data_IF_869826839795
#
_entry.id   IF_869826839795
#
_cell.length_a   1.000
_cell.length_b   1.000
_cell.length_c   1.000
_cell.angle_alpha   90.00
_cell.angle_beta   90.00
_cell.angle_gamma   90.00
#
_symmetry.space_group_name_H-M   'P 1'
#
loop_
_entity.id
_entity.type
_entity.pdbx_description
1 polymer ?
#
# COMPACT_ATOMS: atom_id res chain seq x y z
N UNK A 1 10.64 24.66 14.30
CA UNK A 1 10.26 24.15 15.89
C UNK A 1 10.40 22.40 15.94
N UNK A 2 11.05 21.69 16.31
CA UNK A 2 11.10 20.47 17.10
C UNK A 2 10.16 20.16 17.61
N UNK A 3 9.39 19.44 16.98
CA UNK A 3 7.94 18.68 17.16
C UNK A 3 8.39 18.45 18.66
N UNK A 4 7.32 18.62 19.56
CA UNK A 4 7.04 18.23 21.28
C UNK A 4 6.99 16.73 21.25
N UNK A 5 8.03 16.03 21.77
CA UNK A 5 7.94 14.63 22.06
C UNK A 5 7.34 14.08 23.24
N UNK A 6 6.86 13.59 23.70
CA UNK A 6 5.81 13.08 25.02
C UNK A 6 6.88 11.85 25.20
N UNK A 7 6.96 12.13 26.65
CA UNK A 7 7.95 10.68 27.45
C UNK A 7 7.29 9.71 27.51
N UNK A 8 7.54 8.46 26.90
CA UNK A 8 6.34 6.96 26.63
C UNK A 8 6.73 6.01 26.90
N UNK A 9 6.23 5.19 28.03
CA UNK A 9 6.76 4.00 28.67
C UNK A 9 5.84 3.07 27.48
N UNK A 10 6.43 1.86 27.56
CA UNK A 10 5.60 0.50 26.85
C UNK A 10 5.44 -0.49 27.64
N UNK A 11 4.56 -0.71 27.49
CA UNK A 11 4.30 -2.10 28.50
C UNK A 11 4.02 -3.49 27.67
N UNK A 12 4.75 -4.28 28.11
CA UNK A 12 5.29 -5.36 27.11
C UNK A 12 5.57 -5.35 26.52
N UNK A 13 6.22 -6.91 25.79
CA UNK A 13 7.51 -7.61 25.55
C UNK A 13 6.74 -8.61 24.06
N UNK A 14 7.57 -8.44 23.43
CA UNK A 14 7.45 -9.06 22.12
C UNK A 14 8.19 -8.91 20.64
N UNK A 15 7.93 -9.92 19.63
CA UNK A 15 8.37 -9.08 18.01
C UNK A 15 7.25 -7.90 17.56
N UNK A 16 6.41 -8.02 18.04
CA UNK A 16 5.39 -6.54 17.64
C UNK A 16 5.97 -5.23 18.14
N UNK A 17 6.00 -5.60 19.31
CA UNK A 17 6.68 -4.44 19.91
C UNK A 17 8.58 -3.89 18.99
N UNK A 18 8.92 -5.12 18.92
CA UNK A 18 10.06 -4.45 18.29
C UNK A 18 9.95 -3.68 17.29
N UNK A 19 8.70 -4.58 16.31
CA UNK A 19 8.52 -3.87 15.08
C UNK A 19 7.65 -2.71 15.27
N UNK A 20 7.24 -2.05 15.88
CA UNK A 20 6.46 -0.54 16.42
C UNK A 20 7.37 0.04 16.79
N UNK A 21 8.74 -0.36 17.66
CA UNK A 21 9.58 0.72 18.03
C UNK A 21 10.43 0.91 16.70
N UNK A 22 10.95 -0.21 16.01
CA UNK A 22 11.77 -0.07 14.71
C UNK A 22 10.62 1.38 13.67
N UNK A 23 9.41 0.88 13.58
CA UNK A 23 8.16 1.90 12.91
C UNK A 23 8.84 3.09 13.20
N UNK A 24 8.29 3.68 14.94
CA UNK A 24 8.14 4.67 16.08
C UNK A 24 9.80 5.95 15.28
N UNK A 25 10.79 5.08 15.56
CA UNK A 25 12.25 5.16 14.99
C UNK A 25 12.55 6.00 13.49
N UNK A 26 11.94 5.38 12.28
CA UNK A 26 12.16 5.39 11.07
C UNK A 26 10.72 6.80 10.71
N UNK A 27 10.14 7.21 11.56
CA UNK A 27 8.85 8.51 11.43
C UNK A 27 9.03 9.58 12.81
N UNK A 28 10.57 10.09 12.59
CA UNK A 28 10.92 10.98 13.51
C UNK A 28 10.33 12.15 14.21
N UNK A 29 8.90 12.52 12.32
CA UNK A 29 7.68 13.26 13.19
C UNK A 29 6.97 12.62 13.85
N UNK A 30 6.78 11.32 14.65
CA UNK A 30 6.13 11.02 15.46
C UNK A 30 6.02 12.07 17.14
N UNK A 31 5.46 12.23 17.95
CA UNK A 31 5.46 12.78 18.87
C UNK A 31 5.60 11.49 20.12
N UNK A 32 6.80 10.70 19.96
CA UNK A 32 6.90 9.80 21.04
C UNK A 32 8.47 9.94 21.34
N UNK A 33 8.87 9.56 22.28
CA UNK A 33 10.12 9.74 23.04
C UNK A 33 10.22 8.54 23.97
N UNK A 34 10.22 7.75 23.77
CA UNK A 34 10.78 6.47 24.40
C UNK A 34 11.35 6.35 25.39
N UNK A 35 10.95 6.03 26.46
CA UNK A 35 11.87 6.01 27.81
C UNK A 35 12.80 4.94 28.12
N UNK A 36 11.46 3.62 28.31
CA UNK A 36 12.10 2.52 28.56
C UNK A 36 10.48 1.54 27.81
N UNK A 37 10.93 -0.06 28.48
CA UNK A 37 10.02 -0.99 28.57
C UNK A 37 9.66 -1.63 30.03
N UNK A 38 8.26 -1.64 30.03
CA UNK A 38 7.86 -2.35 31.43
C UNK A 38 7.38 -3.39 30.92
N UNK A 39 7.70 -4.65 31.99
CA UNK A 39 7.07 -5.78 31.85
C UNK A 39 5.87 -6.45 32.53
N UNK A 40 4.76 -7.20 31.52
CA UNK A 40 3.87 -7.50 32.73
C UNK A 40 4.47 -8.76 33.62
N UNK A 41 5.16 -9.03 33.71
CA UNK A 41 5.86 -10.52 35.14
C UNK A 41 7.34 -10.19 35.00
N UNK A 42 8.05 -10.58 36.05
CA UNK A 42 9.18 -10.40 36.25
C UNK A 42 10.09 -11.38 35.52
N UNK A 43 9.37 -12.67 34.43
CA UNK A 43 9.65 -13.72 33.94
C UNK A 43 9.63 -13.36 32.36
N UNK A 44 8.88 -11.81 31.86
CA UNK A 44 8.63 -11.65 30.65
C UNK A 44 10.53 -11.13 29.97
N UNK A 45 10.79 -11.66 28.77
CA UNK A 45 11.69 -11.74 27.86
C UNK A 45 11.63 -9.94 27.51
N UNK A 46 11.31 -9.30 27.49
CA UNK A 46 11.56 -7.77 27.84
C UNK A 46 12.57 -7.81 27.51
N UNK A 47 13.74 -7.87 27.51
CA UNK A 47 14.90 -7.82 27.55
C UNK A 47 15.56 -8.28 26.14
N UNK A 48 14.94 -7.62 25.15
CA UNK A 48 15.32 -7.70 23.71
C UNK A 48 14.53 -6.80 22.64
N UNK A 49 14.37 -5.36 23.29
CA UNK A 49 13.53 -4.52 22.60
C UNK A 49 14.37 -3.22 22.09
N UNK A 50 15.82 -3.35 22.74
CA UNK A 50 16.82 -2.38 22.68
C UNK A 50 16.75 -1.23 23.21
N UNK A 51 16.07 -1.31 24.44
CA UNK A 51 15.18 -0.28 25.28
C UNK A 51 15.66 -0.87 26.69
N UNK A 52 15.99 0.10 27.52
CA UNK A 52 16.41 -0.34 29.37
C UNK A 52 14.67 -0.93 30.03
N UNK A 53 14.44 -2.36 30.40
CA UNK A 53 13.74 -2.81 31.47
C UNK A 53 13.67 -1.40 32.50
N UNK A 54 12.92 -0.98 32.59
CA UNK A 54 12.35 -0.09 34.11
C UNK A 54 11.65 -1.04 35.12
N UNK A 55 11.08 -2.20 34.36
CA UNK A 55 10.77 -3.17 35.86
C UNK A 55 9.42 -3.42 35.53
N UNK A 56 8.29 -3.77 36.39
CA UNK A 56 7.54 -4.39 36.02
C UNK A 56 6.09 -3.75 36.51
N UNK A 57 4.80 -4.35 35.65
CA UNK A 57 3.79 -3.13 36.28
C UNK A 57 3.54 -2.93 37.91
N UNK A 58 3.37 -3.76 38.38
CA UNK A 58 3.59 -3.27 39.95
C UNK A 58 4.11 -2.17 40.56
N UNK A 59 5.20 -2.03 39.53
CA UNK A 59 6.22 -0.68 40.17
C UNK A 59 5.90 0.80 39.20
N UNK A 60 5.15 0.26 38.86
CA UNK A 60 4.82 1.48 37.42
C UNK A 60 4.21 2.75 38.04
N UNK A 61 3.47 3.51 39.26
CA UNK A 61 3.28 4.11 39.72
C UNK A 61 5.21 5.24 40.17
N UNK A 62 5.81 4.32 40.11
CA UNK A 62 7.47 4.93 40.42
C UNK A 62 7.86 5.32 38.97
N UNK A 63 7.56 4.03 37.93
CA UNK A 63 8.40 4.59 37.05
C UNK A 63 7.54 5.64 36.28
N UNK A 64 6.23 6.02 36.46
CA UNK A 64 5.94 7.02 35.56
C UNK A 64 6.22 8.71 36.36
N UNK A 65 6.49 8.69 38.04
CA UNK A 65 6.65 9.69 38.33
C UNK A 65 8.60 10.28 37.67
N UNK A 66 9.11 8.93 38.12
CA UNK A 66 10.82 9.12 37.79
C UNK A 66 11.19 9.31 36.38
N UNK A 67 10.24 8.95 35.13
CA UNK A 67 10.42 8.88 33.65
C UNK A 67 9.54 10.70 33.19
N UNK A 68 8.58 11.03 34.05
CA UNK A 68 7.60 11.94 33.95
C UNK A 68 6.75 11.85 32.82
N UNK A 69 6.14 10.49 32.94
CA UNK A 69 5.69 9.13 31.67
C UNK A 69 4.27 10.37 31.43
N UNK A 70 3.94 10.76 30.30
CA UNK A 70 3.05 11.62 29.36
C UNK A 70 1.92 10.02 28.51
N UNK A 71 2.94 9.47 28.18
CA UNK A 71 2.23 8.14 27.24
C UNK A 71 2.90 6.98 28.10
N UNK A 72 1.76 5.75 27.74
CA UNK A 72 1.97 4.23 28.03
C UNK A 72 1.16 3.52 27.15
N UNK A 73 1.86 3.21 26.11
CA UNK A 73 1.67 2.70 24.96
C UNK A 73 1.37 0.62 25.42
N UNK A 74 0.59 -0.07 25.60
CA UNK A 74 0.00 -1.11 26.13
C UNK A 74 0.08 -2.01 24.87
N UNK A 75 0.70 -3.08 24.89
CA UNK A 75 0.65 -4.57 24.01
C UNK A 75 0.36 -5.68 25.10
N UNK A 76 -0.97 -6.32 25.52
CA UNK A 76 -1.55 -6.75 26.31
C UNK A 76 -0.82 -8.40 25.77
N UNK A 77 -0.45 -9.39 26.55
CA UNK A 77 -0.23 -10.83 26.23
C UNK A 77 -1.43 -11.52 26.14
N UNK A 78 -0.98 -11.70 25.02
CA UNK A 78 -2.36 -12.61 24.13
C UNK A 78 -3.89 -12.77 24.43
N UNK A 79 -4.36 -11.42 24.08
CA UNK A 79 -5.91 -11.37 24.02
C UNK A 79 -6.66 -11.30 24.93
N UNK A 80 -5.95 -11.69 26.82
CA UNK A 80 -6.63 -11.73 27.93
C UNK A 80 -6.36 -10.11 28.82
N UNK A 81 -7.22 -9.19 28.59
CA UNK A 81 -7.93 -7.96 28.97
C UNK A 81 -7.75 -8.54 30.34
N UNK A 82 -7.61 -9.60 31.03
CA UNK A 82 -8.37 -9.12 32.75
C UNK A 82 -7.85 -8.89 33.71
N UNK A 83 -6.46 -8.75 34.10
CA UNK A 83 -5.82 -8.93 34.83
C UNK A 83 -4.97 -7.44 35.19
N UNK A 84 -5.26 -6.60 34.31
CA UNK A 84 -4.59 -5.26 34.58
C UNK A 84 -5.25 -3.75 33.91
N UNK A 85 -6.12 -3.76 34.26
CA UNK A 85 -7.16 -2.69 33.84
C UNK A 85 -6.90 -1.85 35.00
N UNK A 86 -7.08 -2.26 36.58
CA UNK A 86 -6.98 -1.31 37.52
C UNK A 86 -5.73 -0.42 37.71
N UNK A 87 -4.45 -0.93 37.01
CA UNK A 87 -3.05 0.14 37.65
C UNK A 87 -2.79 1.18 36.72
N UNK A 88 -3.51 0.51 35.06
CA UNK A 88 -3.31 1.34 33.60
C UNK A 88 -4.87 2.48 34.70
N UNK A 89 -5.90 2.10 34.67
CA UNK A 89 -6.74 3.15 35.42
C UNK A 89 -6.75 3.90 36.01
N UNK A 90 -5.94 3.22 37.61
CA UNK A 90 -4.95 4.44 38.37
C UNK A 90 -3.99 5.54 37.83
N UNK A 91 -2.88 4.98 36.73
CA UNK A 91 -1.99 5.46 35.51
C UNK A 91 -2.69 6.63 35.06
N UNK A 92 -4.03 6.18 34.52
CA UNK A 92 -4.81 7.46 33.45
C UNK A 92 -5.56 8.31 34.76
N UNK A 93 -5.93 8.30 35.56
CA UNK A 93 -6.71 9.29 36.76
C UNK A 93 -6.12 9.46 37.39
N UNK A 94 -4.67 9.46 38.58
CA UNK A 94 -3.93 9.81 39.34
C UNK A 94 -2.76 10.93 38.92
N UNK A 95 -2.26 10.04 37.53
CA UNK A 95 -1.31 10.78 36.67
C UNK A 95 -1.62 11.28 35.29
N UNK A 96 -2.33 11.67 35.23
CA UNK A 96 -3.16 11.80 33.74
C UNK A 96 -2.38 11.44 32.64
N UNK A 97 -2.15 10.33 32.90
CA UNK A 97 -1.37 9.29 31.71
C UNK A 97 -2.21 9.35 30.55
N UNK A 98 -1.82 9.62 29.53
CA UNK A 98 -2.73 8.60 28.36
C UNK A 98 -2.04 7.26 28.08
N UNK A 99 -3.09 6.36 28.09
CA UNK A 99 -2.96 5.21 27.90
C UNK A 99 -3.72 4.95 26.42
N UNK A 100 -2.69 4.24 25.82
CA UNK A 100 -2.65 3.94 24.35
C UNK A 100 -2.48 2.06 23.84
N UNK A 101 -3.23 1.68 23.32
CA UNK A 101 -3.07 0.51 22.69
C UNK A 101 -2.29 0.14 21.39
N UNK A 102 -1.28 -0.43 21.79
CA UNK A 102 0.60 -0.52 20.88
C UNK A 102 -0.33 -0.67 19.25
N UNK A 103 -1.32 -2.04 19.02
CA UNK A 103 -1.84 -1.55 17.76
C UNK A 103 -2.43 -0.40 17.22
N UNK A 104 -3.36 0.17 17.62
CA UNK A 104 -3.53 1.92 17.67
C UNK A 104 -2.25 2.87 17.27
N UNK A 105 -1.63 2.61 18.34
CA UNK A 105 -0.19 3.26 17.58
C UNK A 105 0.53 3.02 16.31
N UNK A 106 0.83 1.50 16.55
CA UNK A 106 1.19 1.19 15.31
C UNK A 106 0.79 1.79 13.69
N UNK A 107 -0.91 1.42 13.72
CA UNK A 107 -1.89 1.95 13.07
C UNK A 107 -1.15 3.18 12.47
N UNK A 108 -1.94 4.59 13.74
CA UNK A 108 -1.72 5.87 13.57
C UNK A 108 -0.61 6.28 13.06
N UNK A 109 0.97 5.34 13.17
CA UNK A 109 2.12 5.78 12.61
C UNK A 109 2.39 5.51 11.91
N UNK A 110 2.41 4.38 11.30
CA UNK A 110 2.12 3.80 9.98
C UNK A 110 1.82 3.83 8.85
N UNK A 111 -0.01 3.69 9.14
CA UNK A 111 -1.22 3.71 8.14
C UNK A 111 -1.11 2.58 7.89
N UNK A 112 -1.10 1.58 8.35
CA UNK A 112 -1.19 0.16 8.27
C UNK A 112 -1.86 -0.86 8.89
N UNK A 113 -2.62 -1.65 8.49
CA UNK A 113 -2.89 -2.82 10.18
C UNK A 113 -1.61 -3.80 10.32
N UNK A 114 -1.10 -4.46 11.45
CA UNK A 114 -0.48 -5.05 11.77
C UNK A 114 -1.44 -6.62 11.62
N UNK A 115 -1.17 -7.24 10.68
CA UNK A 115 -1.82 -8.71 10.02
C UNK A 115 -1.39 -9.78 10.87
N UNK A 116 -0.76 -9.57 11.66
CA UNK A 116 -0.13 -10.67 12.30
C UNK A 116 -0.35 -10.84 13.56
N UNK A 117 -1.11 -9.84 14.09
CA UNK A 117 -1.52 -9.75 15.68
C UNK A 117 -2.88 -9.57 15.58
N UNK A 118 -3.61 -9.42 14.38
CA UNK A 118 -4.86 -8.97 14.14
C UNK A 118 -5.19 -10.29 14.74
N UNK A 119 -6.53 -10.72 15.61
CA UNK A 119 -7.68 -11.83 15.57
C UNK A 119 -8.93 -11.63 14.98
N UNK A 120 -9.00 -12.67 14.60
CA UNK A 120 -10.45 -13.16 13.60
C UNK A 120 -11.87 -11.99 14.57
N UNK A 121 -11.70 -12.29 16.04
CA UNK A 121 -13.01 -11.70 16.83
C UNK A 121 -12.98 -9.55 16.56
N UNK A 122 -11.33 -9.23 16.23
CA UNK A 122 -11.25 -7.77 15.95
C UNK A 122 -12.28 -7.69 14.20
N UNK A 123 -12.31 -8.68 13.37
CA UNK A 123 -12.76 -8.45 12.34
C UNK A 123 -13.99 -8.60 12.52
N UNK A 124 -15.05 -9.97 13.06
CA UNK A 124 -15.65 -9.89 13.12
C UNK A 124 -16.84 -9.28 14.18
N UNK A 125 -16.45 -8.51 15.28
CA UNK A 125 -16.77 -7.98 16.05
C UNK A 125 -17.16 -6.65 16.27
N UNK A 126 -15.74 -6.14 15.71
CA UNK A 126 -16.20 -4.70 15.36
C UNK A 126 -16.65 -3.87 14.33
N UNK A 127 -16.96 -2.72 14.34
CA UNK A 127 -17.81 -1.99 13.94
C UNK A 127 -17.21 -1.13 12.96
N UNK A 128 -15.31 -1.89 12.59
CA UNK A 128 -14.81 -0.96 12.04
C UNK A 128 -14.46 -1.08 10.68
N UNK A 129 -14.88 -2.33 10.11
CA UNK A 129 -15.22 -2.86 8.77
C UNK A 129 -16.02 -2.64 8.06
N UNK A 130 -17.51 -1.94 8.91
CA UNK A 130 -18.25 -1.68 8.29
C UNK A 130 -18.94 -0.38 7.65
N UNK A 131 -18.49 0.40 6.72
CA UNK A 131 -18.27 1.88 6.40
C UNK A 131 -19.78 2.13 6.60
N UNK A 132 -20.15 3.41 7.26
CA UNK A 132 -21.26 3.25 7.20
C UNK A 132 -21.39 3.65 5.82
N UNK A 133 -23.42 3.58 5.47
CA UNK A 133 -24.08 3.77 3.97
C UNK A 133 -24.24 5.30 4.13
N UNK A 134 -24.27 6.22 4.67
CA UNK A 134 -23.96 7.51 4.24
C UNK A 134 -22.53 7.74 3.96
N UNK A 135 -21.67 7.36 4.72
CA UNK A 135 -20.37 7.69 3.94
C UNK A 135 -20.36 6.36 2.51
N UNK A 136 -20.69 5.81 1.85
CA UNK A 136 -20.94 5.19 0.89
C UNK A 136 -21.37 5.69 -0.23
N UNK A 137 -22.58 6.23 -0.11
CA UNK A 137 -23.43 7.33 -0.61
C UNK A 137 -22.94 8.39 -1.12
N UNK A 138 -21.97 9.34 0.11
CA UNK A 138 -21.02 10.39 0.29
C UNK A 138 -20.07 9.94 -0.98
N UNK A 139 -19.21 9.30 -0.58
CA UNK A 139 -18.42 8.90 -1.83
C UNK A 139 -18.42 8.46 -3.14
N UNK A 140 -19.82 7.67 -3.24
CA UNK A 140 -20.44 7.32 -4.57
C UNK A 140 -20.59 8.42 -5.37
N UNK A 141 -21.32 9.67 -4.84
CA UNK A 141 -22.35 10.61 -5.35
C UNK A 141 -20.56 11.99 -5.66
N UNK A 142 -19.37 11.63 -4.71
CA UNK A 142 -18.31 11.98 -5.02
C UNK A 142 -17.66 11.46 -6.83
N UNK A 143 -17.94 10.25 -6.39
CA UNK A 143 -17.17 9.96 -7.58
C UNK A 143 -17.56 9.89 -8.47
N UNK A 144 -19.20 9.60 -8.52
CA UNK A 144 -19.67 10.34 -10.06
C UNK A 144 -19.83 11.43 -10.16
N UNK A 145 -19.69 12.49 -9.53
CA UNK A 145 -19.64 13.92 -10.09
C UNK A 145 -18.29 13.98 -10.54
N UNK A 146 -16.59 13.46 -10.26
CA UNK A 146 -15.90 13.74 -10.64
C UNK A 146 -15.49 12.90 -11.90
N UNK A 147 -16.04 11.63 -12.02
CA UNK A 147 -15.87 10.92 -13.55
C UNK A 147 -16.69 11.64 -14.27
N UNK A 148 -18.28 12.28 -13.82
CA UNK A 148 -19.15 12.59 -14.87
C UNK A 148 -18.12 14.30 -15.60
N UNK A 149 -17.56 14.91 -14.88
CA UNK A 149 -17.13 16.63 -14.90
C UNK A 149 -15.68 16.11 -15.54
N UNK A 150 -14.65 14.77 -15.43
CA UNK A 150 -13.55 14.49 -15.56
C UNK A 150 -13.85 14.09 -17.15
N UNK A 151 -14.84 13.52 -17.24
CA UNK A 151 -15.26 12.59 -18.95
C UNK A 151 -15.57 14.12 -19.76
N UNK A 152 -16.52 14.98 -19.46
CA UNK A 152 -16.72 16.03 -20.29
C UNK A 152 -15.71 16.97 -20.57
N UNK A 153 -14.89 17.28 -19.03
CA UNK A 153 -13.34 18.05 -19.26
C UNK A 153 -12.32 17.48 -20.25
N UNK A 154 -12.29 16.09 -20.12
CA UNK A 154 -11.21 15.55 -20.91
C UNK A 154 -11.25 15.07 -21.95
N UNK A 155 -13.06 15.04 -22.58
CA UNK A 155 -13.42 14.47 -23.88
C UNK A 155 -12.09 15.32 -24.77
N UNK A 156 -11.95 16.10 -24.70
CA UNK A 156 -11.58 16.61 -25.97
C UNK A 156 -9.41 15.56 -26.41
N UNK A 157 -9.19 15.60 -25.02
CA UNK A 157 -8.09 14.93 -24.66
C UNK A 157 -8.10 13.50 -24.86
N UNK A 158 -9.07 12.97 -24.47
CA UNK A 158 -9.77 11.27 -24.85
C UNK A 158 -9.07 11.03 -26.25
N UNK A 159 -10.61 11.77 -26.98
CA UNK A 159 -10.43 11.83 -28.10
C UNK A 159 -8.42 12.27 -29.36
N UNK A 160 -7.97 13.19 -28.61
CA UNK A 160 -6.57 13.34 -29.54
C UNK A 160 -5.65 11.86 -29.12
N UNK A 161 -5.67 11.47 -27.81
CA UNK A 161 -5.13 10.37 -27.06
C UNK A 161 -5.33 9.32 -28.17
N UNK A 162 -6.80 8.98 -28.59
CA UNK A 162 -7.66 7.64 -29.35
C UNK A 162 -6.94 7.77 -31.23
N UNK A 163 -6.47 8.77 -31.20
CA UNK A 163 -5.96 9.33 -32.51
C UNK A 163 -4.34 9.06 -32.08
N UNK A 164 -3.81 9.71 -31.40
CA UNK A 164 -2.54 8.86 -31.59
C UNK A 164 -2.14 7.55 -30.61
N UNK A 165 -2.91 6.92 -30.38
CA UNK A 165 -2.96 5.19 -30.08
C UNK A 165 -2.86 4.78 -31.69
N UNK A 166 -4.11 4.98 -32.33
CA UNK A 166 -4.09 4.40 -33.53
C UNK A 166 -3.23 4.76 -35.02
N UNK A 167 -2.57 5.98 -34.78
CA UNK A 167 -1.12 6.37 -35.35
C UNK A 167 -0.26 5.27 -34.81
N UNK A 168 0.04 5.27 -33.93
CA UNK A 168 0.82 4.49 -33.30
C UNK A 168 1.28 2.61 -32.97
N UNK A 169 -0.09 2.49 -32.68
CA UNK A 169 -0.23 1.06 -33.43
C UNK A 169 -1.44 0.35 -33.81
N UNK A 170 -1.51 -1.08 -34.27
CA UNK A 170 -2.54 -1.22 -35.01
C UNK A 170 -3.55 -1.90 -34.08
N UNK A 171 -5.16 -1.75 -33.81
CA UNK A 171 -5.59 -2.56 -33.55
C UNK A 171 -6.83 -1.33 -32.85
N UNK A 172 -7.46 -1.60 -31.91
CA UNK A 172 -8.70 -1.11 -31.06
C UNK A 172 -7.38 0.12 -30.23
N UNK A 173 -8.45 1.57 -30.07
CA UNK A 173 -7.91 2.17 -29.01
C UNK A 173 -8.06 1.77 -27.54
N UNK A 174 -9.12 1.24 -27.44
CA UNK A 174 -9.72 0.90 -25.56
C UNK A 174 -9.02 -1.03 -25.32
N UNK A 175 -8.44 -1.15 -24.23
CA UNK A 175 -8.17 -1.93 -23.75
C UNK A 175 -9.48 -2.69 -22.82
N UNK A 176 -9.43 -3.63 -22.53
CA UNK A 176 -10.53 -4.20 -22.04
C UNK A 176 -10.07 -5.41 -21.12
N UNK A 177 -9.73 -5.17 -19.65
CA UNK A 177 -9.43 -6.82 -18.98
C UNK A 177 -10.69 -6.76 -17.58
N UNK A 178 -10.77 -8.39 -17.80
CA UNK A 178 -11.76 -8.67 -16.37
C UNK A 178 -10.79 -8.96 -15.15
N UNK A 179 -11.87 -7.91 -14.38
CA UNK A 179 -11.21 -7.83 -12.76
C UNK A 179 -12.24 -7.81 -11.69
N UNK A 180 -11.80 -8.25 -10.65
CA UNK A 180 -13.01 -8.71 -9.38
C UNK A 180 -12.73 -7.03 -8.83
N UNK A 181 -14.31 -7.08 -8.50
CA UNK A 181 -15.17 -5.89 -8.25
C UNK A 181 -15.67 -6.15 -6.96
N UNK A 182 -16.22 -5.21 -6.48
CA UNK A 182 -17.56 -5.60 -5.40
C UNK A 182 -17.71 -6.48 -4.96
N UNK A 183 -17.59 -7.24 -3.46
CA UNK A 183 -17.99 -8.71 -3.22
C UNK A 183 -17.82 -9.41 -4.57
N UNK A 184 -16.62 -9.41 -5.10
CA UNK A 184 -15.37 -10.07 -6.10
C UNK A 184 -16.56 -10.64 -7.18
N UNK A 185 -17.12 -9.68 -7.60
CA UNK A 185 -17.97 -9.64 -8.89
C UNK A 185 -17.30 -9.15 -10.00
N UNK A 186 -16.64 -10.42 -10.77
CA UNK A 186 -16.16 -9.73 -11.83
C UNK A 186 -16.90 -8.55 -12.62
N UNK A 187 -15.88 -7.68 -13.50
CA UNK A 187 -16.14 -6.58 -14.24
C UNK A 187 -14.99 -6.17 -15.53
N UNK A 188 -15.59 -5.77 -16.60
CA UNK A 188 -14.86 -5.67 -17.33
C UNK A 188 -13.65 -3.91 -16.61
N UNK A 189 -12.50 -3.84 -16.74
CA UNK A 189 -11.83 -2.71 -16.37
C UNK A 189 -11.42 -1.85 -17.70
N UNK A 190 -11.66 -0.97 -18.16
CA UNK A 190 -11.39 -0.04 -19.68
C UNK A 190 -10.36 0.81 -19.24
N UNK A 191 -9.15 0.65 -20.11
CA UNK A 191 -8.14 1.45 -20.50
C UNK A 191 -7.57 1.55 -21.89
N UNK A 192 -6.83 2.50 -21.84
CA UNK A 192 -6.13 3.03 -23.19
C UNK A 192 -5.32 1.70 -23.70
N UNK A 193 -4.95 1.89 -24.94
CA UNK A 193 -4.23 0.57 -25.61
C UNK A 193 -2.97 1.16 -25.08
N UNK A 194 -2.31 0.74 -24.28
CA UNK A 194 -0.41 1.06 -24.51
C UNK A 194 0.80 0.04 -24.51
N UNK A 195 0.18 -1.08 -25.05
CA UNK A 195 0.63 -2.35 -25.33
C UNK A 195 0.74 -2.92 -26.78
N UNK A 196 1.18 -3.39 -26.95
CA UNK A 196 1.12 -4.17 -28.50
C UNK A 196 0.69 -5.65 -28.13
N UNK A 197 0.19 -6.62 -28.66
CA UNK A 197 -0.69 -7.98 -28.51
C UNK A 197 0.79 -8.89 -28.49
N UNK A 198 0.77 -9.79 -27.27
CA UNK A 198 1.52 -11.05 -26.75
C UNK A 198 1.72 -11.57 -28.05
N UNK A 199 2.87 -12.62 -28.34
CA UNK A 199 2.65 -13.53 -28.95
C UNK A 199 2.72 -14.78 -28.09
N UNK A 200 3.35 -14.97 -26.95
CA UNK A 200 3.19 -16.00 -25.97
C UNK A 200 2.43 -16.17 -24.93
N UNK A 201 2.32 -16.22 -23.99
CA UNK A 201 1.74 -16.45 -22.62
C UNK A 201 1.88 -15.86 -22.01
N UNK A 202 0.84 -14.95 -21.31
CA UNK A 202 1.10 -13.43 -20.81
C UNK A 202 1.36 -13.62 -19.09
N UNK A 203 2.12 -13.06 -18.87
CA UNK A 203 2.81 -12.58 -17.85
C UNK A 203 2.02 -11.51 -17.07
N UNK A 204 1.31 -11.87 -15.73
CA UNK A 204 0.49 -10.59 -15.39
C UNK A 204 1.09 -9.52 -14.24
N UNK A 205 2.78 -9.45 -14.08
CA UNK A 205 3.46 -8.65 -13.86
C UNK A 205 4.04 -7.81 -14.76
N UNK A 206 4.10 -6.68 -14.15
CA UNK A 206 4.29 -5.45 -15.14
C UNK A 206 5.59 -5.13 -15.37
N UNK A 207 6.46 -5.55 -14.72
CA UNK A 207 8.17 -5.60 -15.77
C UNK A 207 8.29 -6.83 -16.25
N UNK A 208 7.59 -7.77 -16.02
CA UNK A 208 7.70 -9.12 -17.62
C UNK A 208 7.27 -8.17 -18.92
N UNK A 209 6.43 -7.42 -19.45
CA UNK A 209 5.73 -6.77 -19.70
C UNK A 209 6.27 -5.20 -20.68
N UNK A 210 7.69 -4.72 -20.14
CA UNK A 210 8.17 -3.82 -20.62
C UNK A 210 8.34 -3.46 -22.16
N UNK A 211 8.92 -4.54 -22.65
CA UNK A 211 9.49 -4.63 -24.29
C UNK A 211 7.65 -4.11 -24.74
N UNK A 212 7.14 -4.53 -24.50
CA UNK A 212 6.06 -4.69 -25.06
C UNK A 212 5.32 -3.07 -25.43
N UNK A 213 5.96 -2.36 -24.28
CA UNK A 213 5.27 -1.00 -24.26
C UNK A 213 5.01 -0.10 -25.31
N UNK A 214 4.17 0.64 -26.29
CA UNK A 214 4.55 1.49 -27.39
C UNK A 214 5.17 3.06 -26.49
N UNK A 215 5.54 3.85 -28.19
CA UNK A 215 5.77 4.78 -27.78
C UNK A 215 5.04 5.87 -26.76
N UNK A 216 3.48 6.00 -27.65
CA UNK A 216 2.67 6.35 -26.72
C UNK A 216 2.11 5.74 -25.93
N UNK A 217 2.30 4.51 -25.46
CA UNK A 217 1.70 4.09 -24.55
C UNK A 217 3.01 4.45 -23.12
N UNK A 218 4.01 5.06 -23.36
CA UNK A 218 4.96 4.84 -22.46
C UNK A 218 4.91 6.32 -21.31
N UNK A 219 4.48 7.01 -22.70
CA UNK A 219 3.81 8.29 -22.02
C UNK A 219 2.52 8.28 -21.73
N UNK A 220 1.91 7.70 -21.95
CA UNK A 220 -0.12 7.22 -21.61
C UNK A 220 0.77 7.15 -20.07
N UNK A 221 1.14 6.41 -19.36
CA UNK A 221 1.58 5.14 -18.49
C UNK A 221 1.93 6.10 -17.52
N UNK A 222 3.48 7.03 -18.03
CA UNK A 222 3.92 8.05 -17.31
C UNK A 222 2.70 8.61 -16.83
N UNK A 223 1.98 9.41 -16.97
CA UNK A 223 1.64 9.98 -17.08
C UNK A 223 -0.16 10.12 -16.03
N UNK A 224 -0.23 8.64 -16.37
CA UNK A 224 -1.71 7.50 -16.00
C UNK A 224 -2.59 8.11 -16.86
N UNK A 225 -2.40 8.87 -17.90
CA UNK A 225 -3.33 9.09 -18.86
C UNK A 225 -4.13 7.38 -19.59
N UNK A 226 -3.15 6.76 -19.51
CA UNK A 226 -4.15 5.80 -19.98
C UNK A 226 -5.02 4.89 -18.96
N UNK A 227 -5.40 5.37 -17.89
CA UNK A 227 -6.44 4.84 -16.28
C UNK A 227 -7.52 6.14 -17.25
N UNK A 228 -7.55 6.85 -18.00
CA UNK A 228 -8.89 7.70 -18.12
C UNK A 228 -9.89 7.21 -18.33
N UNK A 229 -10.07 6.08 -19.21
CA UNK A 229 -11.63 5.28 -19.79
C UNK A 229 -12.33 4.78 -18.46
N UNK A 230 -11.74 4.29 -17.21
CA UNK A 230 -11.58 3.89 -15.78
C UNK A 230 -13.14 5.09 -15.27
N UNK A 231 -13.18 5.96 -15.90
CA UNK A 231 -14.17 7.29 -15.45
C UNK A 231 -15.58 6.25 -16.47
N UNK A 232 -15.93 5.86 -17.12
CA UNK A 232 -16.69 5.02 -17.22
C UNK A 232 -17.14 4.00 -16.60
N UNK A 233 -16.19 3.40 -16.20
CA UNK A 233 -16.20 2.32 -14.85
C UNK A 233 -17.38 2.61 -13.95
N UNK A 234 -16.42 3.96 -13.55
CA UNK A 234 -17.05 4.66 -12.07
C UNK A 234 -18.88 4.88 -12.58
N UNK A 235 -18.82 5.48 -13.70
CA UNK A 235 -20.41 5.76 -13.63
C UNK A 235 -21.45 4.38 -14.02
N UNK A 236 -20.42 3.50 -14.57
CA UNK A 236 -21.34 1.71 -14.41
C UNK A 236 -21.88 1.45 -13.41
N UNK A 237 -20.95 1.86 -12.14
CA UNK A 237 -20.78 1.19 -11.08
C UNK A 237 -20.10 0.49 -10.56
N UNK A 238 -19.38 -0.33 -11.31
CA UNK A 238 -18.11 -0.89 -10.88
C UNK A 238 -17.10 -0.61 -10.14
N UNK A 239 -16.47 0.99 -10.16
CA UNK A 239 -15.70 1.29 -9.54
C UNK A 239 -15.79 2.96 -8.80
N UNK A 240 -15.11 3.00 -7.92
CA UNK A 240 -14.88 4.21 -7.29
C UNK A 240 -13.81 5.36 -7.58
N UNK A 241 -13.41 6.65 -7.61
CA UNK A 241 -12.44 7.01 -7.59
C UNK A 241 -11.21 6.60 -6.63
N UNK A 242 -11.86 6.67 -5.28
CA UNK A 242 -10.88 5.79 -4.24
C UNK A 242 -10.87 4.46 -3.80
N UNK A 243 -10.34 3.44 -3.90
CA UNK A 243 -10.38 2.63 -3.38
C UNK A 243 -9.22 1.44 -3.33
N UNK A 244 -9.47 0.51 -2.99
CA UNK A 244 -8.50 -0.70 -3.55
C UNK A 244 -8.55 -1.04 -4.97
N UNK A 245 -7.29 -1.27 -5.38
CA UNK A 245 -6.80 -1.14 -6.47
C UNK A 245 -7.48 -2.86 -6.98
N UNK A 246 -8.08 -3.07 -8.51
CA UNK A 246 -8.73 -4.43 -8.67
C UNK A 246 -7.86 -4.90 -9.34
N UNK A 247 -7.98 -6.17 -8.79
CA UNK A 247 -7.33 -7.38 -8.92
C UNK A 247 -7.70 -8.23 -10.50
N UNK A 248 -6.59 -8.52 -11.48
CA UNK A 248 -6.62 -9.79 -12.47
C UNK A 248 -7.94 -10.91 -11.81
N UNK A 249 -9.32 -10.86 -11.95
CA UNK A 249 -10.28 -11.83 -12.29
C UNK A 249 -9.40 -13.66 -11.84
N UNK A 250 -8.39 -13.74 -12.54
CA UNK A 250 -7.66 -15.00 -12.67
C UNK A 250 -6.85 -15.17 -11.45
N UNK A 251 -6.43 -13.97 -10.81
CA UNK A 251 -6.32 -13.78 -9.34
C UNK A 251 -6.75 -14.37 -7.85
N UNK A 252 -8.37 -14.00 -8.39
CA UNK A 252 -9.03 -13.53 -7.65
C UNK A 252 -9.34 -14.99 -6.67
N UNK A 253 -9.49 -16.31 -7.62
CA UNK A 253 -8.97 -17.90 -7.20
C UNK A 253 -7.83 -17.97 -6.22
N UNK A 254 -6.62 -17.46 -6.85
CA UNK A 254 -5.06 -17.63 -6.17
C UNK A 254 -5.51 -17.45 -4.76
N UNK A 255 -5.66 -15.87 -4.68
CA UNK A 255 -5.66 -15.04 -3.02
C UNK A 255 -6.57 -15.51 -2.59
N UNK A 256 -7.53 -15.53 -2.58
CA UNK A 256 -9.23 -16.10 -1.64
C UNK A 256 -8.82 -17.39 -1.68
N UNK A 257 -8.65 -18.64 -2.08
CA UNK A 257 -8.76 -20.01 -1.89
C UNK A 257 -7.52 -19.64 -0.94
N UNK A 258 -6.22 -19.62 -0.83
CA UNK A 258 -5.04 -18.95 -0.39
C UNK A 258 -5.26 -18.08 1.04
N UNK A 259 -6.12 -17.54 1.27
CA UNK A 259 -6.92 -16.74 1.89
C UNK A 259 -8.13 -17.78 3.22
N UNK A 260 -8.36 -18.81 2.70
CA UNK A 260 -9.35 -19.96 3.17
C UNK A 260 -8.90 -21.23 3.70
N UNK A 261 -8.02 -21.12 3.57
CA UNK A 261 -7.19 -22.36 3.87
C UNK A 261 -6.93 -23.83 3.45
N UNK A 262 -6.74 -23.59 2.71
CA UNK A 262 -6.10 -24.58 1.46
C UNK A 262 -4.42 -24.89 1.61
N UNK A 263 -4.35 -26.36 2.21
CA UNK A 263 -3.03 -26.69 2.90
C UNK A 263 -2.10 -27.04 1.90
N UNK A 264 -2.52 -26.94 0.84
CA UNK A 264 -1.81 -27.02 -0.89
C UNK A 264 -1.03 -26.07 -1.20
N UNK A 265 -1.56 -25.03 -1.12
CA UNK A 265 -0.97 -23.64 -1.47
C UNK A 265 0.41 -23.32 -0.79
N UNK A 266 0.67 -23.32 0.59
CA UNK A 266 1.43 -22.99 1.39
C UNK A 266 1.56 -21.30 1.56
N UNK A 267 0.87 -20.68 0.91
CA UNK A 267 0.46 -19.32 1.28
C UNK A 267 -0.36 -19.22 1.68
N UNK A 268 -0.56 -18.86 2.81
CA UNK A 268 -1.53 -17.68 3.48
C UNK A 268 -1.18 -16.03 3.54
N UNK A 269 -2.75 -15.72 2.88
CA UNK A 269 -3.09 -13.83 2.78
C UNK A 269 -3.89 -13.68 4.20
N UNK A 270 -4.05 -13.53 5.23
CA UNK A 270 -5.21 -13.95 5.92
C UNK A 270 -5.90 -12.58 5.34
N UNK A 271 -7.21 -12.47 5.53
CA UNK A 271 -8.18 -11.85 5.63
C UNK A 271 -8.41 -11.01 4.11
N UNK A 272 -7.51 -11.70 2.77
CA UNK A 272 -7.26 -10.83 1.69
C UNK A 272 -8.99 -10.74 1.21
N UNK A 273 -9.88 -11.34 1.41
CA UNK A 273 -11.14 -10.80 0.86
C UNK A 273 -11.84 -10.05 1.41
N UNK A 274 -11.45 -9.40 2.32
CA UNK A 274 -12.02 -8.22 2.67
C UNK A 274 -11.92 -6.81 1.60
N UNK A 275 -10.84 -6.89 0.97
CA UNK A 275 -10.72 -5.98 -0.43
C UNK A 275 -11.55 -5.78 -0.67
N UNK A 276 -12.62 -7.06 -1.13
CA UNK A 276 -14.24 -6.75 -2.19
C UNK A 276 -15.35 -6.17 -0.76
N UNK A 277 -15.28 -5.71 0.25
CA UNK A 277 -15.95 -5.02 1.11
C UNK A 277 -16.31 -4.21 0.41
N UNK A 278 -15.82 -3.09 -0.46
CA UNK A 278 -15.94 -1.82 -0.97
C UNK A 278 -15.98 -1.67 -2.66
N UNK A 279 -16.38 -0.81 -3.38
CA UNK A 279 -15.89 -0.87 -4.78
C UNK A 279 -14.54 -0.36 -5.05
N UNK A 280 -14.18 -1.17 -5.91
CA UNK A 280 -12.31 -1.05 -5.98
C UNK A 280 -11.88 0.67 -6.99
N UNK A 281 -10.84 0.69 -6.24
CA UNK A 281 -10.61 2.59 -7.12
C UNK A 281 -9.74 2.56 -7.93
N UNK A 282 -9.81 3.62 -8.57
CA UNK A 282 -8.57 4.24 -9.44
C UNK A 282 -7.40 4.68 -8.78
N UNK A 283 -7.66 5.29 -7.91
CA UNK A 283 -6.41 5.28 -6.99
C UNK A 283 -6.63 4.21 -5.13
N UNK A 284 -6.12 4.80 -4.41
CA UNK A 284 -5.98 4.01 -3.29
C UNK A 284 -5.27 4.16 -2.26
N UNK A 285 -5.57 4.09 -1.01
CA UNK A 285 -4.28 4.22 0.04
C UNK A 285 -2.98 3.52 -0.08
N UNK A 286 -3.23 2.48 -0.55
CA UNK A 286 -2.03 1.47 -0.97
C UNK A 286 -1.25 2.10 -1.76
N UNK A 287 -1.74 2.60 -3.02
CA UNK A 287 -1.01 3.58 -3.99
C UNK A 287 -0.35 4.52 -3.47
N UNK A 288 -1.32 5.26 -3.01
CA UNK A 288 -0.11 6.33 -2.08
C UNK A 288 1.29 6.05 -1.45
N UNK A 289 0.66 5.25 -0.59
CA UNK A 289 1.46 4.73 0.84
C UNK A 289 2.68 3.88 0.09
N UNK A 290 2.81 2.98 -0.76
CA UNK A 290 3.36 1.52 -1.30
C UNK A 290 3.51 1.70 -2.57
N UNK A 291 4.68 1.47 -2.83
CA UNK A 291 5.03 1.53 -4.44
C UNK A 291 4.43 -0.12 -4.83
N UNK A 292 4.86 -0.30 -6.30
CA UNK A 292 4.64 -1.41 -7.17
C UNK A 292 4.78 -2.65 -6.20
N UNK A 293 3.52 -3.77 -6.20
CA UNK A 293 3.87 -5.00 -5.72
C UNK A 293 4.47 -5.87 -6.95
N UNK A 294 5.59 -6.74 -6.85
CA UNK A 294 6.34 -7.60 -7.68
C UNK A 294 6.40 -9.24 -6.99
N UNK A 295 6.34 -9.14 -5.79
CA UNK A 295 6.25 -10.32 -4.63
C UNK A 295 4.98 -10.32 -4.01
N UNK A 296 5.09 -11.32 -3.46
CA UNK A 296 4.02 -12.17 -2.32
C UNK A 296 3.76 -11.29 -1.35
N UNK A 297 5.05 -10.80 -0.51
CA UNK A 297 5.48 -10.28 0.36
C UNK A 297 4.81 -8.24 0.25
N UNK A 298 5.34 -8.39 -0.78
CA UNK A 298 4.72 -7.08 -1.08
C UNK A 298 3.73 -6.80 -1.10
N UNK A 299 2.79 -7.70 -2.31
CA UNK A 299 1.04 -7.97 -1.84
C UNK A 299 0.58 -7.85 -0.36
N UNK A 300 0.96 -8.45 0.39
CA UNK A 300 0.58 -8.62 2.37
C UNK A 300 0.97 -7.20 2.21
N UNK A 301 2.15 -6.59 1.91
CA UNK A 301 2.28 -5.19 2.87
C UNK A 301 0.96 -4.18 1.90
N UNK A 302 1.04 -4.45 0.69
CA UNK A 302 -0.34 -3.79 0.00
C UNK A 302 -1.68 -3.80 0.72
N UNK A 303 -1.84 -5.26 1.03
CA UNK A 303 -3.28 -5.81 1.90
C UNK A 303 -3.36 -5.18 3.50
N UNK A 304 -1.88 -4.53 3.95
CA UNK A 304 -2.11 -4.06 5.04
C UNK A 304 -2.91 -2.71 5.09
N UNK A 305 -2.01 -1.97 3.88
CA UNK A 305 -2.92 -0.50 3.71
C UNK A 305 -4.30 -0.81 3.08
N UNK A 306 -4.52 -1.72 2.50
CA UNK A 306 -5.81 -1.37 2.09
C UNK A 306 -6.84 -1.93 3.10
N UNK A 307 -6.72 -2.42 4.18
CA UNK A 307 -7.47 -2.77 5.24
C UNK A 307 -7.65 -2.15 6.27
N UNK A 308 -5.97 -1.10 6.18
CA UNK A 308 -6.02 0.42 6.76
C UNK A 308 -7.19 1.17 6.51
N UNK A 309 -7.30 1.45 5.37
CA UNK A 309 -8.49 2.22 4.76
C UNK A 309 -9.81 1.73 4.54
N UNK A 310 -10.21 0.07 4.52
CA UNK A 310 -11.38 -0.19 4.75
C UNK A 310 -12.01 0.02 6.32
N UNK A 311 -10.84 0.11 7.29
CA UNK A 311 -11.04 0.32 8.82
C UNK A 311 -11.49 1.71 8.97
N UNK A 312 -10.85 2.89 8.39
CA UNK A 312 -10.82 4.08 8.22
C UNK A 312 -11.76 4.61 7.68
N UNK A 313 -12.51 4.10 7.05
CA UNK A 313 -13.24 4.24 5.55
C UNK A 313 -13.89 5.50 5.72
N UNK A 314 -13.81 6.73 5.33
CA UNK A 314 -14.20 8.13 5.20
C UNK A 314 -14.25 9.11 4.10
N UNK A 315 -14.76 10.16 4.04
CA UNK A 315 -14.74 10.94 3.34
C UNK A 315 -13.83 11.62 3.02
N UNK A 316 -13.44 12.18 4.29
CA UNK A 316 -11.43 12.61 4.69
C UNK A 316 -10.60 11.81 4.35
N UNK A 317 -10.54 11.08 4.51
CA UNK A 317 -9.19 9.89 4.03
C UNK A 317 -9.75 9.70 2.47
N UNK A 318 -10.49 10.17 1.70
CA UNK A 318 -10.70 10.07 0.64
C UNK A 318 -10.07 11.38 -0.31
N UNK A 319 -10.70 12.41 0.15
CA UNK A 319 -10.20 13.57 0.11
C UNK A 319 -8.58 13.47 0.60
N UNK A 320 -8.18 13.26 1.65
CA UNK A 320 -6.29 12.90 1.44
C UNK A 320 -5.43 12.22 0.08
N UNK A 321 -6.19 11.26 0.23
CA UNK A 321 -5.62 10.38 -0.97
C UNK A 321 -5.95 10.59 -2.22
N UNK A 322 -6.76 11.75 -2.43
CA UNK A 322 -6.63 12.39 -3.89
C UNK A 322 -5.56 13.59 -3.74
N UNK A 323 -5.65 14.42 -3.12
CA UNK A 323 -5.14 15.41 -2.72
C UNK A 323 -3.20 14.62 -2.51
N UNK A 324 -2.94 13.93 -2.29
CA UNK A 324 -1.80 13.27 -1.97
C UNK A 324 -1.45 12.40 -3.53
N UNK A 325 -2.64 11.75 -3.94
CA UNK A 325 -2.19 11.45 -5.56
C UNK A 325 -2.02 12.34 -6.64
N UNK A 326 -2.47 13.59 -6.46
CA UNK A 326 -2.03 14.93 -7.46
C UNK A 326 -0.77 15.11 -7.09
N UNK A 327 -0.27 15.47 -5.98
CA UNK A 327 0.84 15.73 -5.33
C UNK A 327 2.11 14.57 -6.15
N UNK A 328 1.38 13.51 -6.16
CA UNK A 328 2.73 12.18 -6.48
C UNK A 328 3.01 12.69 -7.78
N UNK A 329 2.07 12.56 -8.34
CA UNK A 329 1.97 12.85 -9.94
C UNK A 329 2.63 14.09 -10.17
N UNK A 330 2.63 15.32 -9.98
CA UNK A 330 3.39 16.96 -9.77
C UNK A 330 5.00 16.86 -10.08
N UNK A 331 5.01 15.78 -8.55
CA UNK A 331 6.51 15.82 -7.74
C UNK A 331 7.05 14.72 -9.12
N UNK A 332 6.47 13.69 -9.61
CA UNK A 332 6.78 12.96 -10.82
C UNK A 332 7.17 13.47 -11.97
N UNK A 333 6.21 14.61 -12.30
CA UNK A 333 6.82 15.63 -13.41
C UNK A 333 8.16 16.46 -13.26
N UNK A 334 8.16 17.11 -12.14
CA UNK A 334 8.85 17.71 -11.94
C UNK A 334 10.19 16.94 -11.65
N UNK A 335 10.91 16.26 -11.30
CA UNK A 335 11.99 15.18 -11.27
C UNK A 335 12.59 14.79 -12.59
N UNK A 336 11.55 14.61 -13.69
CA UNK A 336 11.83 14.38 -14.88
C UNK A 336 12.54 15.92 -15.96
N UNK A 337 12.22 16.73 -15.21
CA UNK A 337 12.06 18.41 -16.05
C UNK A 337 13.80 18.55 -15.38
N UNK A 338 14.11 18.44 -14.14
CA UNK A 338 15.96 18.53 -13.90
C UNK A 338 16.23 17.24 -14.72
N UNK A 339 16.25 16.03 -15.06
CA UNK A 339 17.09 15.38 -15.68
C UNK A 339 17.14 15.94 -16.78
N UNK A 340 16.22 16.44 -18.02
CA UNK A 340 16.21 16.78 -19.03
C UNK A 340 17.13 18.26 -19.17
N UNK A 341 16.97 18.54 -18.08
CA UNK A 341 17.74 19.96 -18.23
C UNK A 341 19.34 19.92 -18.02
N UNK A 342 19.48 19.03 -16.90
CA UNK A 342 21.13 18.51 -16.74
C UNK A 342 21.43 17.63 -18.22
N UNK A 343 20.89 16.98 -18.74
CA UNK A 343 21.28 16.14 -19.82
C UNK A 343 21.11 17.09 -20.87
N UNK A 344 20.59 18.11 -21.50
CA UNK A 344 20.85 18.76 -22.28
C UNK A 344 22.24 20.34 -21.81
N UNK A 345 22.69 20.35 -20.39
CA UNK A 345 23.47 20.73 -19.78
C UNK A 345 25.08 19.73 -20.12
N UNK A 346 24.61 18.98 -20.32
CA UNK A 346 25.76 17.85 -20.36
C UNK A 346 26.18 18.14 -22.09
N UNK A 347 25.08 17.76 -22.57
CA UNK A 347 25.10 17.69 -24.15
C UNK A 347 25.97 18.70 -24.73
N UNK A 348 25.89 19.92 -23.87
CA UNK A 348 26.35 21.60 -24.49
C UNK A 348 27.46 21.66 -23.98
N UNK A 349 28.16 20.31 -23.07
CA UNK A 349 29.55 20.54 -22.90
C UNK A 349 30.49 19.88 -23.42
N UNK A 350 30.15 18.91 -24.12
CA UNK A 350 31.58 17.84 -24.55
C UNK A 350 31.36 18.63 -25.86
N UNK A 351 32.74 18.66 -26.43
CA UNK A 351 33.12 19.42 -27.76
C UNK A 351 33.16 18.40 -28.33
N UNK A 352 33.18 18.39 -30.22
CA UNK A 352 32.82 17.60 -31.10
C UNK A 352 34.64 16.89 -31.07
N UNK A 353 34.77 15.59 -30.89
CA UNK A 353 35.82 14.91 -30.95
C UNK A 353 35.96 13.79 -31.67
N UNK A 354 35.04 14.02 -32.80
CA UNK A 354 34.92 13.10 -34.06
C UNK A 354 36.28 12.69 -34.97
N UNK A 355 37.29 11.30 -34.26
CA UNK A 355 38.10 11.17 -34.86
C UNK A 355 38.81 9.83 -34.64
N UNK A 356 38.14 8.59 -35.68
CA UNK A 356 39.00 7.52 -35.87
C UNK A 356 39.38 6.64 -34.80
N UNK A 357 39.08 5.52 -34.76
CA UNK A 357 39.74 4.34 -34.67
C UNK A 357 39.19 3.03 -35.13
N UNK A 358 39.70 1.45 -35.86
CA UNK A 358 39.10 0.87 -36.50
C UNK A 358 38.58 -0.48 -35.81
N UNK A 359 37.84 -1.15 -36.10
CA UNK A 359 37.10 -2.23 -36.22
C UNK A 359 37.83 -3.66 -35.73
N UNK A 360 37.77 -4.28 -34.94
CA UNK A 360 38.07 -5.33 -34.36
C UNK A 360 37.20 -6.00 -33.21
N UNK A 361 36.68 -6.77 -34.11
CA UNK A 361 36.17 -8.10 -33.25
C UNK A 361 36.86 -9.24 -32.77
N UNK A 362 36.69 -9.52 -31.53
CA UNK A 362 37.19 -10.81 -30.92
C UNK A 362 37.25 -11.29 -29.39
N UNK A 363 36.17 -12.10 -28.84
CA UNK A 363 36.38 -12.62 -28.00
C UNK A 363 36.41 -12.16 -26.92
N UNK A 364 35.50 -12.45 -25.73
CA UNK A 364 35.50 -12.93 -24.12
C UNK A 364 34.43 -13.20 -23.47
N UNK A 365 33.61 -14.11 -23.48
CA UNK A 365 32.79 -14.30 -22.27
C UNK A 365 33.49 -14.68 -21.09
N UNK A 366 32.44 -13.91 -20.14
CA UNK A 366 32.83 -15.04 -19.08
C UNK A 366 30.75 -15.19 -18.42
N UNK A 367 30.20 -16.66 -17.71
CA UNK A 367 29.21 -16.15 -17.34
C UNK A 367 28.64 -15.77 -16.23
N UNK A 368 27.32 -14.99 -16.30
CA UNK A 368 26.90 -14.76 -15.10
C UNK A 368 25.44 -15.86 -14.91
N UNK A 369 25.46 -16.83 -13.98
CA UNK A 369 24.06 -17.57 -13.47
C UNK A 369 23.62 -16.92 -12.70
N UNK A 370 22.56 -16.39 -13.51
CA UNK A 370 20.81 -16.73 -12.61
C UNK A 370 19.97 -17.56 -12.23
N UNK A 371 19.20 -17.59 -11.00
CA UNK A 371 18.06 -18.89 -11.09
C UNK A 371 17.09 -18.65 -12.13
N UNK A 372 17.25 -19.61 -12.61
CA UNK A 372 15.62 -20.06 -13.41
C UNK A 372 14.81 -19.85 -12.44
N UNK A 373 13.85 -19.43 -12.05
CA UNK A 373 12.35 -19.64 -11.70
C UNK A 373 11.87 -20.49 -12.22
N UNK A 374 11.09 -21.16 -11.99
CA UNK A 374 10.27 -22.30 -12.79
C UNK A 374 8.84 -22.12 -13.08
N UNK A 375 8.68 -21.56 -14.16
CA UNK A 375 6.69 -22.06 -14.77
C UNK A 375 6.28 -22.96 -14.17
N UNK A 376 5.21 -22.53 -13.40
CA UNK A 376 4.20 -23.54 -12.92
C UNK A 376 3.61 -24.39 -14.09
N UNK A 377 3.35 -25.62 -14.63
CA UNK A 377 3.38 -26.23 -15.63
C UNK A 377 1.72 -26.60 -14.50
N UNK A 378 0.88 -26.30 -15.54
CA UNK A 378 -0.44 -26.66 -15.65
C UNK A 378 -0.15 -28.72 -15.96
N UNK A 379 -1.26 -29.02 -15.61
CA UNK A 379 -1.16 -30.97 -15.90
C UNK A 379 -2.87 -30.76 -15.73
N UNK A 380 -3.47 -30.98 -16.83
CA UNK A 380 -4.82 -30.70 -17.30
C UNK A 380 -4.87 -32.74 -16.64
N UNK A 381 -5.66 -33.29 -15.82
CA UNK A 381 -6.35 -34.45 -15.73
C UNK A 381 -8.16 -34.35 -16.16
N UNK A 382 -8.33 -35.34 -17.33
CA UNK A 382 -9.41 -35.47 -17.65
C UNK A 382 -10.55 -35.60 -16.82
#
# INVERSE_FOLDING_TARGET
MKPFKANTLILGAGPFIRDLLAEIERHPACRYRIAGVVAWEDMDEAGGCGYPVLGTVDHLHRIIQQHETQVIIVAPPDGSAKVTDRQLLEARVLHNVRVEHAQAVYEQVTGKLPLETFAPEDVIYSNDFQPNRTALMATRLLSLGFAGAGLILLAPLMLLIGLLIRIDSAGPVLFSQERSGLAGRPFKLLKFRTMEPAEEQQSEWEEDNVHRITRVGRWLRKCRLDELPQFFNILNGDMNIVGPRPHPSSNFELFVLAARNTPESGIQIPYYSMRYSVRPGITGWAQVRYRYANNLNEEMEKLRFDLYYLKHYSLWLDIRILVETVTMIFARSHRVQDQTTDRLQEQALVPDTATDLPDMAGQIHPAADRPRQQAFRRRNVA
#
